data_IF_010769235377
#
_entry.id   IF_010769235377
#
_cell.length_a   1.000
_cell.length_b   1.000
_cell.length_c   1.000
_cell.angle_alpha   90.00
_cell.angle_beta   90.00
_cell.angle_gamma   90.00
#
_symmetry.space_group_name_H-M   'P 1'
#
loop_
_entity.id
_entity.type
_entity.pdbx_description
1 polymer ?
#
# COMPACT_ATOMS: atom_id res chain seq x y z
N UNK A 1 -10.49 1.33 19.67
CA UNK A 1 -10.74 1.83 18.29
C UNK A 1 -9.81 2.74 17.88
N UNK A 2 -9.15 2.60 16.76
CA UNK A 2 -8.31 3.84 15.84
C UNK A 2 -8.74 4.81 16.02
N UNK A 3 -8.14 5.75 16.70
CA UNK A 3 -8.50 7.11 16.18
C UNK A 3 -8.46 7.75 14.40
N UNK A 4 -9.06 7.77 14.06
CA UNK A 4 -9.80 8.09 12.47
C UNK A 4 -9.05 9.22 12.71
N UNK A 5 -7.94 9.68 11.72
CA UNK A 5 -7.52 10.40 11.53
C UNK A 5 -8.46 11.53 10.46
N UNK A 6 -9.28 12.80 11.48
CA UNK A 6 -9.93 13.32 10.78
C UNK A 6 -9.97 14.02 9.72
N UNK A 7 -8.80 14.30 9.07
CA UNK A 7 -7.74 15.34 8.17
C UNK A 7 -7.93 14.73 6.40
N UNK A 8 -8.78 15.04 5.97
CA UNK A 8 -9.37 14.93 4.50
C UNK A 8 -8.13 15.35 3.62
N UNK A 9 -7.23 16.59 4.16
CA UNK A 9 -6.38 17.19 3.74
C UNK A 9 -4.79 16.59 3.85
N UNK A 10 -5.08 15.00 4.70
CA UNK A 10 -3.43 14.82 5.08
C UNK A 10 -2.76 14.57 3.83
N UNK A 11 -2.94 14.49 2.66
CA UNK A 11 -2.24 14.23 1.52
C UNK A 11 -1.43 15.89 1.14
N UNK A 12 -1.55 16.78 1.59
CA UNK A 12 -0.93 17.85 1.63
C UNK A 12 -0.04 18.13 2.70
N UNK A 13 -0.15 17.70 3.97
CA UNK A 13 0.44 17.70 4.81
C UNK A 13 1.52 16.50 4.95
N UNK A 14 1.19 15.63 4.80
CA UNK A 14 2.08 14.49 4.85
C UNK A 14 2.47 14.34 2.80
N UNK A 15 3.73 14.35 3.02
CA UNK A 15 4.50 13.48 2.30
C UNK A 15 4.46 12.06 1.81
N UNK A 16 4.61 12.24 0.29
CA UNK A 16 4.81 10.17 0.42
C UNK A 16 6.19 9.81 1.16
N UNK A 17 5.96 8.69 1.87
CA UNK A 17 6.99 8.30 2.59
C UNK A 17 7.34 6.87 1.57
N UNK A 18 8.36 6.45 0.97
CA UNK A 18 8.70 5.23 0.65
C UNK A 18 9.48 4.66 1.92
N UNK A 19 9.78 2.99 1.45
CA UNK A 19 9.78 2.17 2.76
C UNK A 19 11.42 2.01 2.54
N UNK A 20 12.05 1.89 3.88
CA UNK A 20 13.53 2.13 3.77
C UNK A 20 14.49 1.20 2.35
N UNK A 21 15.04 1.62 2.06
CA UNK A 21 16.13 1.43 0.77
C UNK A 21 17.77 0.63 1.61
N UNK A 22 18.19 -0.77 1.11
CA UNK A 22 19.22 -1.01 1.57
C UNK A 22 20.01 0.06 1.04
N UNK A 23 21.52 0.36 1.51
CA UNK A 23 22.57 1.00 0.74
C UNK A 23 23.02 0.31 -0.54
N UNK A 24 23.77 1.10 -1.36
CA UNK A 24 24.26 0.65 -2.90
C UNK A 24 25.03 -0.09 -2.86
N UNK A 25 26.22 -0.45 -1.78
CA UNK A 25 27.03 -1.38 -1.38
C UNK A 25 27.02 -2.62 -0.98
N UNK A 26 25.71 -2.63 -0.01
CA UNK A 26 25.13 -3.84 0.06
C UNK A 26 24.68 -4.56 -0.94
N UNK A 27 23.37 -4.44 -1.33
CA UNK A 27 22.94 -4.75 -2.90
C UNK A 27 23.54 -4.95 -3.61
N UNK A 28 25.06 -4.43 -4.09
CA UNK A 28 25.51 -4.88 -5.10
C UNK A 28 26.19 -6.71 -4.82
N UNK A 29 26.29 -6.61 -3.48
CA UNK A 29 27.20 -8.15 -2.70
C UNK A 29 26.07 -9.07 -2.29
N UNK A 30 25.23 -8.60 -2.29
CA UNK A 30 23.71 -9.95 -1.93
C UNK A 30 22.76 -9.36 -2.86
N UNK A 31 22.04 -10.71 -3.28
CA UNK A 31 20.77 -10.82 -3.85
C UNK A 31 19.62 -10.61 -3.16
N UNK A 32 19.39 -10.22 -2.38
CA UNK A 32 18.44 -9.91 -1.14
C UNK A 32 17.18 -8.59 -1.70
N UNK A 33 16.00 -8.65 -1.26
CA UNK A 33 15.04 -7.56 -1.11
C UNK A 33 15.61 -6.40 -0.97
N UNK A 34 15.45 -5.25 -1.66
CA UNK A 34 16.48 -4.41 -1.79
C UNK A 34 15.26 -2.90 -0.59
N UNK A 35 14.10 -3.07 -0.71
CA UNK A 35 13.35 -2.88 -0.02
C UNK A 35 12.70 -3.19 1.33
N UNK A 36 12.86 -2.72 2.47
CA UNK A 36 12.35 -3.25 3.60
C UNK A 36 10.68 -3.37 3.81
N UNK A 37 9.71 -3.95 4.17
CA UNK A 37 8.26 -4.11 4.26
C UNK A 37 8.36 -2.50 5.60
N UNK A 38 6.71 -1.44 5.10
CA UNK A 38 6.60 -0.49 5.83
C UNK A 38 6.37 -1.47 6.96
N UNK A 39 6.59 -0.75 8.26
CA UNK A 39 6.16 -0.57 9.30
C UNK A 39 4.32 -0.18 9.35
N UNK A 40 3.36 -1.45 10.59
CA UNK A 40 2.03 -0.81 10.17
C UNK A 40 1.53 0.53 10.72
N UNK A 41 2.22 1.41 11.42
CA UNK A 41 1.60 2.67 11.34
C UNK A 41 2.30 3.59 10.22
N UNK A 42 3.75 3.52 9.66
CA UNK A 42 3.91 4.06 8.07
C UNK A 42 2.41 3.67 7.19
N UNK A 43 2.23 2.30 6.97
CA UNK A 43 1.45 1.97 6.59
C UNK A 43 -0.06 2.36 6.49
N UNK A 44 -0.38 3.00 7.56
CA UNK A 44 -1.67 3.24 7.93
C UNK A 44 -1.70 5.12 7.90
N UNK A 45 -0.91 5.47 8.06
CA UNK A 45 -0.51 6.99 7.71
C UNK A 45 -0.15 7.22 5.82
N UNK A 46 0.41 6.22 5.30
CA UNK A 46 0.04 6.45 3.39
C UNK A 46 -1.26 5.78 3.64
N UNK A 47 -1.81 4.68 4.00
CA UNK A 47 -3.11 4.80 3.22
C UNK A 47 -3.93 5.81 3.34
N UNK A 48 -3.75 6.08 4.89
CA UNK A 48 -5.05 7.67 5.18
C UNK A 48 -5.10 9.31 4.21
N UNK A 49 -3.79 9.21 3.11
CA UNK A 49 -3.87 9.81 2.17
C UNK A 49 -4.34 10.00 1.05
N UNK A 50 -5.13 8.68 1.25
CA UNK A 50 -6.36 8.24 0.19
C UNK A 50 -7.43 8.64 0.41
N UNK A 51 -7.64 9.93 -0.77
CA UNK A 51 -8.91 10.89 -1.05
C UNK A 51 -10.20 9.61 -0.94
N UNK A 52 -10.42 8.59 -0.98
CA UNK A 52 -11.83 8.36 -1.28
C UNK A 52 -12.15 8.65 -2.35
N UNK A 53 -12.68 9.08 -3.99
CA UNK A 53 -12.54 9.51 -5.22
C UNK A 53 -13.56 9.19 -5.22
N UNK A 54 -14.92 9.56 -5.70
CA UNK A 54 -16.14 9.17 -6.09
C UNK A 54 -15.78 8.29 -6.79
N UNK A 55 -15.31 9.02 -8.20
CA UNK A 55 -14.61 8.04 -9.26
C UNK A 55 -13.11 7.64 -8.87
N UNK A 56 -12.81 6.65 -8.56
CA UNK A 56 -11.90 6.01 -8.62
C UNK A 56 -10.96 5.75 -9.95
N UNK A 57 -10.03 6.84 -10.36
CA UNK A 57 -8.88 6.14 -11.37
C UNK A 57 -8.12 5.14 -11.14
N UNK A 58 -7.64 4.78 -9.62
CA UNK A 58 -6.76 4.19 -9.43
C UNK A 58 -7.21 2.43 -10.01
N UNK A 59 -8.27 2.48 -9.75
CA UNK A 59 -9.31 1.40 -9.85
C UNK A 59 -9.33 1.08 -11.38
N UNK A 60 -9.93 1.85 -12.37
CA UNK A 60 -10.17 1.94 -13.42
C UNK A 60 -8.86 1.32 -14.26
N UNK A 61 -7.83 2.60 -13.78
CA UNK A 61 -6.34 1.60 -14.64
C UNK A 61 -5.99 0.74 -14.41
N UNK A 62 -5.81 -0.29 -12.88
CA UNK A 62 -5.70 -1.08 -12.90
C UNK A 62 -5.92 -2.58 -13.89
N UNK A 63 -5.58 -2.99 -14.38
CA UNK A 63 -6.10 -3.98 -15.19
C UNK A 63 -6.86 -5.18 -14.44
N UNK A 64 -6.74 -5.22 -13.51
CA UNK A 64 -7.60 -6.62 -12.44
C UNK A 64 -8.48 -5.84 -11.96
N UNK A 65 -8.88 -4.48 -11.95
CA UNK A 65 -9.68 -3.43 -11.66
C UNK A 65 -9.61 -4.01 -9.50
N UNK A 66 -8.89 -3.73 -9.08
CA UNK A 66 -8.40 -3.81 -7.43
C UNK A 66 -9.27 -2.81 -6.78
N UNK A 67 -10.16 -3.16 -5.80
CA UNK A 67 -11.22 -1.95 -5.17
C UNK A 67 -9.68 -1.30 -4.25
N UNK A 68 -8.83 -0.43 -5.02
CA UNK A 68 -8.20 0.17 -4.21
C UNK A 68 -8.67 1.33 -3.25
N UNK A 69 -9.08 1.91 -3.08
CA UNK A 69 -10.16 3.06 -2.18
C UNK A 69 -10.47 1.83 -0.94
N UNK A 70 -10.80 0.87 -1.33
CA UNK A 70 -11.74 -0.03 0.01
C UNK A 70 -10.69 -0.51 0.79
N UNK A 71 -9.87 -1.67 0.06
CA UNK A 71 -8.18 -1.63 1.37
C UNK A 71 -7.85 -1.34 1.78
N UNK A 72 -7.71 0.44 1.11
CA UNK A 72 -6.66 1.48 1.86
C UNK A 72 -7.15 2.30 2.81
N UNK A 73 -8.82 2.23 3.08
CA UNK A 73 -9.41 2.50 4.38
C UNK A 73 -9.21 1.59 5.21
N UNK A 74 -9.45 0.40 5.26
CA UNK A 74 -9.10 -0.78 5.79
C UNK A 74 -7.93 -1.14 6.45
N UNK A 75 -6.72 -0.79 5.53
CA UNK A 75 -5.25 -0.17 6.06
C UNK A 75 -5.13 0.73 6.98
N UNK A 76 -5.83 1.88 6.97
CA UNK A 76 -5.93 2.80 7.54
C UNK A 76 -6.18 2.72 9.20
N UNK A 77 -7.58 2.13 9.15
CA UNK A 77 -8.31 1.97 9.98
C UNK A 77 -7.52 0.50 11.15
N UNK A 78 -6.50 -0.03 10.63
CA UNK A 78 -5.38 -1.17 11.65
C UNK A 78 -5.96 -2.55 11.10
N UNK A 79 -7.24 -2.91 9.71
CA UNK A 79 -7.93 -3.77 9.75
C UNK A 79 -7.22 -4.39 8.16
N UNK A 80 -6.11 -5.13 8.65
CA UNK A 80 -4.50 -5.31 7.60
C UNK A 80 -5.34 -7.10 7.15
N UNK A 81 -5.94 -7.86 7.80
CA UNK A 81 -6.43 -8.93 7.64
C UNK A 81 -7.77 -9.01 6.24
N UNK A 82 -8.44 -8.08 6.83
CA UNK A 82 -9.67 -7.53 5.69
C UNK A 82 -9.37 -6.62 4.64
N UNK A 83 -7.78 -6.28 4.75
CA UNK A 83 -7.56 -5.58 3.79
C UNK A 83 -6.99 -6.67 2.56
N UNK A 84 -6.22 -7.79 2.97
CA UNK A 84 -5.86 -8.63 2.11
C UNK A 84 -6.36 -9.27 1.72
N UNK A 85 -7.60 -9.81 2.16
CA UNK A 85 -8.73 -10.83 1.55
C UNK A 85 -9.22 -9.58 0.82
N UNK A 86 -9.87 -8.74 0.80
CA UNK A 86 -10.48 -7.63 -0.19
C UNK A 86 -9.66 -7.64 -1.80
N UNK A 87 -8.31 -7.46 -1.11
CA UNK A 87 -6.82 -7.76 -2.41
C UNK A 87 -7.31 -9.07 -2.73
N UNK A 88 -7.16 -9.90 -2.46
CA UNK A 88 -6.86 -11.46 -3.04
C UNK A 88 -8.41 -11.77 -3.69
N UNK A 89 -9.80 -11.10 -3.56
CA UNK A 89 -10.77 -11.31 -3.91
C UNK A 89 -10.83 -10.95 -5.58
N UNK A 90 -10.05 -9.82 -5.85
CA UNK A 90 -9.60 -9.61 -7.21
C UNK A 90 -8.82 -9.91 -8.10
N UNK A 91 -7.49 -10.21 -7.32
CA UNK A 91 -6.33 -10.23 -7.69
C UNK A 91 -5.46 -11.38 -6.65
N UNK A 92 -5.28 -12.88 -8.18
CA UNK A 92 -4.55 -14.29 -6.52
C UNK A 92 -3.40 -14.03 -6.46
N UNK A 93 -2.67 -13.07 -7.15
CA UNK A 93 -1.18 -12.68 -6.34
C UNK A 93 -0.98 -11.41 -5.71
N UNK A 94 -1.73 -10.09 -5.04
CA UNK A 94 -1.54 -9.42 -5.14
C UNK A 94 -0.19 -8.58 -4.40
N UNK A 95 0.91 -9.71 -3.36
CA UNK A 95 2.26 -9.90 -2.94
C UNK A 95 2.99 -9.76 -4.08
N UNK A 96 2.85 -10.44 -5.20
CA UNK A 96 3.89 -10.28 -6.83
C UNK A 96 3.68 -9.04 -6.94
N UNK A 97 2.12 -8.56 -7.37
CA UNK A 97 1.66 -7.59 -8.20
C UNK A 97 2.11 -6.25 -7.48
N UNK A 98 1.77 -5.75 -5.99
CA UNK A 98 2.87 -4.97 -5.61
C UNK A 98 4.14 -4.79 -5.55
N UNK A 99 4.85 -5.87 -5.52
CA UNK A 99 6.28 -5.92 -5.97
C UNK A 99 6.80 -5.78 -7.46
N UNK A 100 5.86 -6.19 -8.60
CA UNK A 100 6.72 -5.66 -9.62
C UNK A 100 6.11 -4.75 -10.72
N UNK A 101 4.75 -4.46 -10.34
CA UNK A 101 3.97 -3.61 -10.96
C UNK A 101 4.45 -2.24 -11.13
N UNK A 102 4.99 -2.15 -12.94
CA UNK A 102 5.75 -1.00 -13.35
C UNK A 102 4.87 0.52 -12.78
N UNK A 103 3.97 0.13 -12.72
CA UNK A 103 2.44 1.49 -12.62
C UNK A 103 3.05 2.71 -11.45
N UNK A 104 3.52 3.33 -11.32
CA UNK A 104 4.02 4.74 -10.29
C UNK A 104 2.48 5.49 -9.33
N UNK A 105 1.72 4.87 -10.08
CA UNK A 105 0.26 6.26 -9.79
C UNK A 105 -0.84 5.04 -8.99
N UNK A 106 -0.71 3.91 -8.50
CA UNK A 106 -1.60 3.00 -7.68
C UNK A 106 -0.58 2.66 -6.87
N UNK A 107 -0.93 3.02 -5.68
CA UNK A 107 -0.33 2.63 -3.93
C UNK A 107 0.70 1.54 -4.23
N UNK A 108 2.04 1.22 -5.15
CA UNK A 108 2.90 0.74 -5.45
C UNK A 108 3.69 0.49 -4.28
N UNK A 109 3.50 1.02 -2.79
CA UNK A 109 4.59 0.67 -1.73
C UNK A 109 3.68 0.23 -0.32
N UNK A 110 2.17 0.64 -0.48
CA UNK A 110 1.73 0.38 0.56
C UNK A 110 1.17 -1.37 0.41
N UNK A 111 0.83 -1.53 -0.98
CA UNK A 111 0.25 -3.23 -1.17
C UNK A 111 1.17 -4.17 -0.66
N UNK A 112 3.08 -3.72 -0.24
CA UNK A 112 4.02 -4.66 -0.51
C UNK A 112 4.30 -5.38 0.86
N UNK A 113 4.10 -4.49 1.64
CA UNK A 113 4.27 -4.79 3.42
C UNK A 113 2.73 -4.94 4.11
N UNK A 114 1.66 -4.64 3.85
CA UNK A 114 0.13 -5.27 4.31
C UNK A 114 -0.33 -6.27 4.36
N UNK A 115 0.25 -6.57 3.10
CA UNK A 115 -0.05 -8.00 2.54
C UNK A 115 0.97 -9.50 2.61
N UNK A 116 1.84 -8.82 2.76
CA UNK A 116 2.67 -10.09 3.29
C UNK A 116 2.72 -10.54 4.71
N UNK A 117 2.40 -9.65 5.66
CA UNK A 117 2.15 -10.25 7.12
C UNK A 117 0.36 -10.63 7.17
N UNK A 118 -0.28 -11.19 6.38
CA UNK A 118 -1.62 -11.74 6.00
C UNK A 118 -1.52 -13.65 5.79
N UNK A 119 -0.03 -13.62 6.29
CA UNK A 119 0.15 -15.22 6.35
C UNK A 119 0.67 -15.94 7.89
#
# INVERSE_FOLDING_TARGET
MANRLNNDFQFIDVGRQDPEKKPARTRAKQFAEIYEPYKPQDAAAQAHRCLHCGNPYCEWKCPVHNYIPNWLQLVSEGNILEAAELSHRTNSLPEVCGRVCPRTGCARAIARSTMASAR
#
